data_IF_389534439299
#
_entry.id   IF_389534439299
#
_cell.length_a   1.000
_cell.length_b   1.000
_cell.length_c   1.000
_cell.angle_alpha   90.00
_cell.angle_beta   90.00
_cell.angle_gamma   90.00
#
_symmetry.space_group_name_H-M   'P 1'
#
loop_
_entity.id
_entity.type
_entity.pdbx_description
1 polymer ?
#
# COMPACT_ATOMS: atom_id res chain seq x y z
N UNK A 1 -1.47 2.87 25.31
CA UNK A 1 -0.53 2.27 24.56
C UNK A 1 0.10 2.83 23.09
N UNK A 2 1.09 3.06 22.19
CA UNK A 2 2.23 4.13 21.54
C UNK A 2 0.75 3.65 20.09
N UNK A 3 0.49 4.61 19.30
CA UNK A 3 -0.11 4.80 18.07
C UNK A 3 0.83 4.81 16.69
N UNK A 4 0.31 4.48 15.96
CA UNK A 4 0.71 5.28 14.83
C UNK A 4 -0.24 5.95 13.77
N UNK A 5 0.05 7.02 13.26
CA UNK A 5 -0.94 7.86 12.94
C UNK A 5 -0.19 8.41 11.38
N UNK A 6 -1.48 8.12 10.28
CA UNK A 6 -1.29 7.95 9.15
C UNK A 6 -1.84 9.75 8.45
N UNK A 7 -0.70 9.87 8.05
CA UNK A 7 -1.54 11.48 7.50
C UNK A 7 -1.79 12.01 5.82
N UNK A 8 -2.70 11.87 5.32
CA UNK A 8 -2.56 11.77 4.23
C UNK A 8 -1.91 13.53 4.00
N UNK A 9 -0.80 13.67 2.61
CA UNK A 9 -0.70 14.87 2.26
C UNK A 9 -1.70 15.33 1.53
N UNK A 10 -1.32 16.81 2.07
CA UNK A 10 -2.21 17.98 1.73
C UNK A 10 -2.24 18.19 -0.06
N UNK A 11 -3.26 17.71 -0.60
CA UNK A 11 -3.12 18.48 -2.03
C UNK A 11 -3.39 17.39 -2.83
N UNK A 12 -2.78 15.81 -2.43
CA UNK A 12 -2.45 14.54 -3.22
C UNK A 12 -3.72 14.21 -3.66
N UNK A 13 -5.28 14.23 -3.61
CA UNK A 13 -6.09 13.91 -4.52
C UNK A 13 -6.00 14.78 -5.64
N UNK A 14 -5.42 16.28 -6.04
CA UNK A 14 -5.46 16.78 -6.69
C UNK A 14 -4.63 16.96 -7.90
N UNK A 15 -3.32 16.25 -7.11
CA UNK A 15 -1.92 16.12 -7.87
C UNK A 15 -2.35 14.43 -8.42
N UNK A 16 -2.75 13.34 -7.65
CA UNK A 16 -3.05 12.25 -8.34
C UNK A 16 -4.00 11.94 -9.73
N UNK A 17 -5.15 13.30 -9.50
CA UNK A 17 -6.15 13.44 -10.67
C UNK A 17 -5.29 14.31 -11.97
N UNK A 18 -4.26 14.69 -11.86
CA UNK A 18 -3.38 15.40 -13.16
C UNK A 18 -3.12 14.02 -13.41
N UNK A 19 -2.11 13.93 -12.86
CA UNK A 19 -1.13 12.44 -12.70
C UNK A 19 -2.11 11.54 -13.58
N UNK A 20 -3.30 11.37 -13.36
CA UNK A 20 -4.12 10.17 -13.94
C UNK A 20 -4.41 10.82 -15.39
N UNK A 21 -5.01 12.00 -15.43
CA UNK A 21 -5.93 12.68 -16.53
C UNK A 21 -4.40 12.53 -17.68
N UNK A 22 -2.95 13.23 -17.18
CA UNK A 22 -2.30 12.91 -18.55
C UNK A 22 -1.66 11.20 -18.47
N UNK A 23 -1.68 10.41 -17.75
CA UNK A 23 -1.45 9.24 -18.27
C UNK A 23 -2.85 8.71 -19.28
N UNK A 24 -4.46 8.95 -18.52
CA UNK A 24 -5.03 8.71 -20.14
C UNK A 24 -4.63 9.19 -21.03
N UNK A 25 -4.73 10.81 -21.27
CA UNK A 25 -4.19 11.06 -22.28
C UNK A 25 -3.08 10.64 -22.79
N UNK A 26 -2.12 10.19 -22.80
CA UNK A 26 -1.19 9.57 -23.52
C UNK A 26 -0.97 8.24 -23.76
N UNK A 27 -1.86 7.38 -23.05
CA UNK A 27 -2.16 6.28 -23.66
C UNK A 27 -3.04 6.19 -24.95
N UNK A 28 -4.17 7.53 -24.75
CA UNK A 28 -5.13 7.75 -25.83
C UNK A 28 -4.31 7.95 -27.03
N UNK A 29 -2.84 8.92 -26.86
CA UNK A 29 -2.15 8.97 -28.15
C UNK A 29 -1.60 7.71 -28.54
N UNK A 30 -0.67 7.13 -27.62
CA UNK A 30 -0.32 5.90 -28.02
C UNK A 30 -1.24 4.85 -28.65
N UNK A 31 -2.38 4.59 -28.23
CA UNK A 31 -3.28 3.84 -29.04
C UNK A 31 -3.44 4.34 -30.15
N UNK A 32 -3.41 5.79 -30.51
CA UNK A 32 -4.18 6.33 -31.94
C UNK A 32 -3.10 5.93 -32.92
N UNK A 33 -1.22 5.94 -32.44
CA UNK A 33 -0.27 5.86 -33.27
C UNK A 33 -0.69 4.53 -33.65
N UNK A 34 -1.01 3.35 -33.09
CA UNK A 34 -1.05 2.53 -33.02
C UNK A 34 0.45 1.41 -32.52
N UNK A 35 1.11 2.08 -31.51
CA UNK A 35 2.12 1.99 -31.07
C UNK A 35 2.13 0.74 -30.43
N UNK A 36 0.39 0.32 -29.36
CA UNK A 36 0.29 -1.19 -29.22
C UNK A 36 -0.80 -1.54 -29.31
N UNK A 37 -1.14 -1.59 -30.50
CA UNK A 37 -2.24 -2.21 -31.23
C UNK A 37 -2.81 -3.38 -30.43
N UNK A 38 -1.97 -4.52 -29.12
CA UNK A 38 -2.41 -5.70 -28.63
C UNK A 38 -2.58 -5.41 -27.51
N UNK A 39 -2.43 -4.30 -26.97
CA UNK A 39 -2.33 -4.00 -25.15
C UNK A 39 -3.74 -2.67 -24.56
N UNK A 40 -4.89 -2.58 -25.41
CA UNK A 40 -5.83 -1.72 -24.91
C UNK A 40 -5.04 -0.63 -23.97
N UNK A 41 -4.32 0.38 -23.82
CA UNK A 41 -3.52 1.16 -23.12
C UNK A 41 -4.20 2.00 -22.29
N UNK A 42 -5.71 2.10 -23.26
CA UNK A 42 -6.96 2.69 -22.89
C UNK A 42 -7.78 2.23 -21.50
N UNK A 43 -7.74 1.15 -21.65
CA UNK A 43 -8.90 0.56 -21.21
C UNK A 43 -7.86 0.26 -19.62
N UNK A 44 -6.64 -0.44 -19.77
CA UNK A 44 -5.48 -0.52 -18.78
C UNK A 44 -5.75 0.77 -18.25
N UNK A 45 -5.19 1.67 -18.38
CA UNK A 45 -5.15 3.33 -17.77
C UNK A 45 -6.59 3.56 -17.49
N UNK A 46 -7.68 3.32 -17.75
CA UNK A 46 -8.71 4.01 -17.15
C UNK A 46 -9.21 2.97 -15.72
N UNK A 47 -8.78 1.38 -15.90
CA UNK A 47 -8.63 1.07 -14.75
C UNK A 47 -7.69 1.08 -13.67
N UNK A 48 -6.28 1.08 -13.97
CA UNK A 48 -5.13 1.99 -12.73
C UNK A 48 -5.93 2.89 -12.41
N UNK A 49 -6.30 3.92 -13.00
CA UNK A 49 -7.22 4.97 -12.58
C UNK A 49 -8.50 4.86 -11.38
N UNK A 50 -9.21 3.91 -12.04
CA UNK A 50 -10.04 3.84 -10.99
C UNK A 50 -9.87 3.29 -9.98
N UNK A 51 -8.48 2.27 -9.77
CA UNK A 51 -8.05 1.52 -8.53
C UNK A 51 -7.09 2.52 -7.79
N UNK A 52 -6.80 3.37 -8.19
CA UNK A 52 -6.06 4.23 -7.57
C UNK A 52 -6.97 5.20 -6.98
N UNK A 53 -7.57 5.93 -7.46
CA UNK A 53 -8.85 6.49 -6.27
C UNK A 53 -9.48 5.69 -5.72
N UNK A 54 -9.97 4.67 -5.61
CA UNK A 54 -10.41 3.70 -4.23
C UNK A 54 -9.40 3.51 -3.41
N UNK A 55 -7.90 3.57 -3.40
CA UNK A 55 -7.02 3.57 -2.68
C UNK A 55 -6.97 4.92 -1.75
N UNK A 56 -7.90 5.86 -2.17
CA UNK A 56 -7.55 7.04 -1.40
C UNK A 56 -8.39 7.28 -0.23
N UNK A 57 -8.64 6.17 0.28
CA UNK A 57 -10.09 6.41 1.44
C UNK A 57 -9.01 5.68 2.93
N UNK A 58 -8.88 6.64 3.51
CA UNK A 58 -8.33 6.03 5.17
C UNK A 58 -9.50 4.77 5.52
N UNK A 59 -10.66 5.51 5.38
CA UNK A 59 -11.65 4.80 5.89
C UNK A 59 -12.01 3.32 5.62
N UNK A 60 -11.64 3.23 4.19
CA UNK A 60 -12.10 2.21 3.37
C UNK A 60 -10.61 1.21 3.58
N UNK A 61 -9.76 1.49 4.16
CA UNK A 61 -8.22 0.97 4.35
C UNK A 61 -8.67 0.51 5.82
N UNK A 62 -9.01 1.15 6.93
CA UNK A 62 -9.37 0.94 7.93
C UNK A 62 -10.20 -0.15 7.99
N UNK A 63 -11.07 -0.47 7.08
CA UNK A 63 -11.99 -1.18 7.07
C UNK A 63 -11.39 -2.60 6.39
N UNK A 64 -10.68 -2.74 5.79
CA UNK A 64 -10.20 -3.70 5.50
C UNK A 64 -9.12 -4.27 6.63
N UNK A 65 -8.11 -3.14 7.47
CA UNK A 65 -7.53 -4.08 8.58
C UNK A 65 -8.07 -3.99 9.52
N UNK A 66 -8.99 -4.09 9.93
CA UNK A 66 -10.24 -4.20 10.92
C UNK A 66 -10.83 -5.97 10.34
N UNK A 67 -11.19 -6.00 8.94
CA UNK A 67 -11.70 -7.25 8.54
C UNK A 67 -10.45 -8.66 8.41
N UNK A 68 -9.34 -8.17 8.29
CA UNK A 68 -8.33 -8.53 8.50
C UNK A 68 -7.95 -9.17 9.52
N UNK A 69 -7.78 -8.45 10.41
CA UNK A 69 -7.94 -8.55 11.93
C UNK A 69 -8.66 -9.50 12.63
N UNK A 70 -9.87 -9.45 11.91
CA UNK A 70 -10.87 -10.91 12.65
C UNK A 70 -10.72 -11.97 11.73
N UNK A 71 -10.04 -11.98 10.36
CA UNK A 71 -10.06 -12.91 10.08
C UNK A 71 -8.60 -13.49 10.79
N UNK A 72 -7.68 -12.99 11.27
CA UNK A 72 -6.43 -13.60 11.53
C UNK A 72 -6.77 -13.76 13.54
N UNK A 73 -7.63 -13.53 13.78
CA UNK A 73 -7.77 -13.59 15.02
C UNK A 73 -8.80 -14.96 15.27
N UNK A 74 -9.01 -15.57 13.94
CA UNK A 74 -9.50 -17.20 14.16
C UNK A 74 -8.73 -18.15 13.43
N UNK A 75 -7.63 -17.78 13.14
CA UNK A 75 -6.71 -19.05 12.59
C UNK A 75 -5.68 -18.99 13.57
N UNK A 76 -4.89 -20.08 13.53
CA UNK A 76 -3.87 -20.64 14.66
C UNK A 76 -2.40 -20.41 14.11
N UNK A 77 -2.40 -19.40 13.36
CA UNK A 77 -1.01 -18.98 12.79
C UNK A 77 -0.62 -17.92 13.68
N UNK A 78 0.26 -17.46 13.85
CA UNK A 78 1.75 -16.31 14.43
C UNK A 78 1.26 -15.13 13.64
N UNK A 79 -0.06 -14.85 13.05
CA UNK A 79 -0.19 -13.66 11.63
C UNK A 79 -0.58 -12.48 12.77
N UNK A 80 -0.65 -11.70 12.84
CA UNK A 80 -1.15 -9.97 13.56
C UNK A 80 -1.23 -9.04 12.69
N UNK A 81 -2.33 -8.35 12.47
CA UNK A 81 -2.83 -7.12 12.30
C UNK A 81 -3.19 -6.10 12.95
N UNK A 82 -2.80 -4.93 13.19
CA UNK A 82 -2.82 -4.02 14.45
C UNK A 82 -4.75 -3.47 14.34
N UNK A 83 -4.66 -3.25 15.92
CA UNK A 83 -5.81 -2.85 15.41
C UNK A 83 -6.09 -1.40 15.19
N UNK A 84 -7.54 -0.84 14.65
CA UNK A 84 -7.99 0.41 14.24
C UNK A 84 -8.39 1.56 15.58
N UNK A 85 -8.13 2.81 15.73
CA UNK A 85 -9.00 3.19 16.65
C UNK A 85 -9.88 4.11 15.69
N UNK A 86 -11.10 3.39 15.25
CA UNK A 86 -12.22 4.29 14.60
C UNK A 86 -12.44 5.95 14.87
N UNK A 87 -12.75 5.73 16.04
CA UNK A 87 -12.89 7.53 16.73
C UNK A 87 -11.98 8.25 16.44
N UNK A 88 -10.74 8.09 15.92
CA UNK A 88 -10.00 8.42 15.76
C UNK A 88 -9.42 8.90 14.24
N UNK A 89 -10.42 8.03 13.56
CA UNK A 89 -9.85 7.74 12.33
C UNK A 89 -10.68 8.47 11.04
N UNK A 90 -10.68 9.09 10.38
CA UNK A 90 -11.28 9.74 9.42
C UNK A 90 -10.74 9.70 7.88
N UNK A 91 -11.60 10.72 6.79
CA UNK A 91 -10.51 10.74 5.50
C UNK A 91 -9.08 11.29 5.10
N UNK A 92 -8.40 11.51 6.21
CA UNK A 92 -7.47 12.16 5.75
C UNK A 92 -6.49 11.89 7.34
N UNK A 93 -6.43 11.15 7.75
CA UNK A 93 -6.02 10.08 9.03
C UNK A 93 -6.34 9.09 9.64
N UNK A 94 -5.38 8.23 9.54
CA UNK A 94 -5.83 6.92 10.22
C UNK A 94 -5.21 6.43 11.85
N UNK A 95 -5.29 6.11 12.46
CA UNK A 95 -5.04 6.03 14.27
C UNK A 95 -4.80 4.45 13.87
N UNK A 96 -3.82 4.05 13.99
CA UNK A 96 -3.38 2.34 14.30
C UNK A 96 -2.46 1.82 15.77
N UNK A 97 -2.80 0.95 16.21
CA UNK A 97 -1.89 0.25 16.85
C UNK A 97 -0.37 0.81 16.62
N UNK A 98 0.65 1.19 17.45
CA UNK A 98 1.89 0.96 16.98
C UNK A 98 2.11 -0.70 17.19
N UNK A 99 3.30 -1.15 16.49
CA UNK A 99 3.71 -2.86 16.47
C UNK A 99 4.91 -2.44 16.19
N UNK A 100 5.50 -3.38 17.11
CA UNK A 100 7.32 -3.35 17.34
C UNK A 100 7.86 -4.41 16.97
N UNK A 101 8.43 -4.55 15.87
CA UNK A 101 9.33 -5.33 15.65
C UNK A 101 10.13 -4.85 13.79
N UNK A 102 11.22 -5.90 14.25
CA UNK A 102 12.18 -5.88 12.43
C UNK A 102 11.04 -5.93 11.16
N UNK A 103 11.63 -4.41 10.52
CA UNK A 103 11.17 -4.54 9.02
C UNK A 103 11.65 -5.51 8.49
N UNK A 104 10.55 -6.09 7.45
CA UNK A 104 10.88 -7.37 6.33
C UNK A 104 12.21 -6.67 5.78
N UNK A 105 12.47 -5.63 5.26
CA UNK A 105 13.32 -5.04 4.51
C UNK A 105 14.62 -5.42 5.10
N UNK A 106 15.03 -4.99 6.53
CA UNK A 106 16.10 -5.21 7.55
C UNK A 106 16.42 -6.66 7.64
N UNK A 107 15.04 -7.76 7.47
CA UNK A 107 15.52 -9.08 7.66
C UNK A 107 16.02 -9.19 5.95
N UNK A 108 15.02 -8.87 4.78
CA UNK A 108 15.85 -9.01 3.97
C UNK A 108 17.70 -8.77 3.51
N UNK A 109 17.63 -8.17 3.97
CA UNK A 109 18.87 -7.15 3.82
C UNK A 109 20.15 -8.09 4.68
N UNK A 110 19.40 -8.61 5.91
CA UNK A 110 20.32 -9.79 6.57
C UNK A 110 20.57 -10.64 5.76
N UNK A 111 19.20 -11.38 5.60
CA UNK A 111 19.28 -12.69 4.66
C UNK A 111 20.75 -12.78 3.75
N UNK A 112 20.53 -11.09 2.67
CA UNK A 112 21.65 -11.14 1.72
C UNK A 112 22.59 -10.99 2.09
N UNK A 113 23.03 -10.13 3.12
CA UNK A 113 24.58 -10.10 4.08
C UNK A 113 24.91 -11.88 4.38
N UNK A 114 23.99 -12.80 4.68
CA UNK A 114 24.34 -14.09 5.38
C UNK A 114 24.64 -14.52 4.12
N UNK A 115 24.14 -14.74 2.89
CA UNK A 115 24.28 -15.25 1.71
C UNK A 115 25.78 -15.36 1.08
N UNK A 116 26.62 -13.54 1.20
CA UNK A 116 27.66 -13.44 0.67
C UNK A 116 28.16 -14.11 1.40
N UNK A 117 28.66 -14.35 2.86
CA UNK A 117 29.08 -15.28 3.67
C UNK A 117 29.62 -13.96 4.99
N UNK A 118 28.78 -13.17 5.49
CA UNK A 118 29.14 -12.14 6.25
C UNK A 118 28.08 -12.81 7.15
N UNK A 119 29.29 -13.80 8.20
CA UNK A 119 28.80 -14.58 10.17
C UNK A 119 28.19 -13.58 11.06
N UNK A 120 28.36 -12.16 10.76
CA UNK A 120 27.16 -11.78 11.12
C UNK A 120 26.11 -11.64 11.37
N UNK A 121 25.32 -11.97 10.12
CA UNK A 121 23.60 -11.99 9.91
C UNK A 121 22.83 -13.10 10.25
N UNK A 122 23.58 -14.39 10.62
CA UNK A 122 22.93 -15.67 11.09
C UNK A 122 22.53 -15.52 12.74
N UNK A 123 23.03 -14.38 13.26
CA UNK A 123 22.63 -14.35 14.74
C UNK A 123 21.60 -13.93 15.41
N UNK A 124 20.79 -13.40 13.98
CA UNK A 124 19.37 -12.33 14.45
C UNK A 124 18.28 -13.07 14.30
N UNK A 125 18.09 -13.98 13.85
CA UNK A 125 16.78 -14.99 13.79
C UNK A 125 16.65 -16.23 15.25
#
# INVERSE_FOLDING_TARGET
GEVAVKVMRAGVRRALRTDLLFLRSLAAILDTLGVFRSYGLRDFADEMCRMTERELSFVTEATYIEELRSLMLKDDTEHYAPKVYADYSKERVMVLEWLHGIWVSEMLEAVEAAREGDQLAVTLL
#
